data_IF_781297057482
#
_entry.id   IF_781297057482
#
_cell.length_a   1.000
_cell.length_b   1.000
_cell.length_c   1.000
_cell.angle_alpha   90.00
_cell.angle_beta   90.00
_cell.angle_gamma   90.00
#
_symmetry.space_group_name_H-M   'P 1'
#
loop_
_entity.id
_entity.type
_entity.pdbx_description
1 polymer ?
#
# COMPACT_ATOMS: atom_id res chain seq x y z
N UNK A 1 -4.10 -16.59 9.73
CA UNK A 1 -5.28 -15.46 9.68
C UNK A 1 -4.94 -14.46 8.35
N UNK A 2 -6.23 -14.21 7.69
CA UNK A 2 -6.14 -13.27 6.61
C UNK A 2 -6.92 -11.93 6.65
N UNK A 3 -6.36 -10.53 6.16
CA UNK A 3 -7.07 -9.60 6.11
C UNK A 3 -7.22 -9.07 4.93
N UNK A 4 -8.34 -8.45 4.31
CA UNK A 4 -8.00 -7.94 2.87
C UNK A 4 -8.78 -6.47 2.98
N UNK A 5 -8.38 -5.55 2.29
CA UNK A 5 -8.99 -4.02 2.67
C UNK A 5 -8.86 -3.25 0.95
N UNK A 6 -9.79 -2.41 0.98
CA UNK A 6 -9.02 -1.38 -0.44
C UNK A 6 -8.59 -0.08 -0.06
N UNK A 7 -7.93 1.02 -0.20
CA UNK A 7 -8.04 2.19 -0.54
C UNK A 7 -8.02 2.78 -1.29
N UNK A 8 -9.32 3.67 -1.02
CA UNK A 8 -9.83 4.73 -2.59
C UNK A 8 -9.16 5.20 -2.97
N UNK A 9 -9.12 5.51 -4.40
CA UNK A 9 -8.07 6.69 -4.53
C UNK A 9 -6.66 6.52 -5.69
N UNK A 10 -6.39 7.21 -5.89
CA UNK A 10 -4.60 7.34 -6.55
C UNK A 10 -3.71 6.96 -5.61
N UNK A 11 -3.26 5.36 -6.30
CA UNK A 11 -1.92 5.40 -5.58
C UNK A 11 -1.06 6.19 -5.09
N UNK A 12 -0.70 6.46 -3.65
CA UNK A 12 0.70 7.39 -3.40
C UNK A 12 1.50 6.40 -2.53
N UNK A 13 2.51 7.26 -2.50
CA UNK A 13 3.93 6.68 -2.40
C UNK A 13 4.20 7.93 -1.02
N UNK A 14 5.12 6.99 0.07
CA UNK A 14 5.64 7.33 1.28
C UNK A 14 7.00 8.70 0.74
N UNK A 15 6.42 9.92 1.00
CA UNK A 15 7.66 11.32 -0.03
C UNK A 15 9.12 11.34 1.49
N UNK A 16 10.20 11.26 0.77
CA UNK A 16 11.57 11.52 1.83
C UNK A 16 11.06 12.25 2.45
N UNK A 17 11.21 12.75 3.95
CA UNK A 17 11.00 13.60 4.61
C UNK A 17 12.19 14.85 4.07
N UNK A 18 11.86 16.30 3.77
CA UNK A 18 12.18 17.05 3.65
C UNK A 18 13.26 17.63 5.03
N UNK A 19 14.72 17.78 4.66
CA UNK A 19 15.88 18.28 6.56
C UNK A 19 15.16 20.37 5.90
N UNK A 20 14.65 20.68 6.66
CA UNK A 20 15.09 22.24 7.08
C UNK A 20 16.35 22.43 7.21
N UNK A 21 17.30 23.07 6.37
CA UNK A 21 18.51 23.22 6.44
C UNK A 21 18.86 24.60 7.47
N UNK A 22 17.84 25.48 7.78
CA UNK A 22 17.72 25.96 8.86
C UNK A 22 17.76 25.79 10.24
N UNK A 23 16.77 24.62 10.39
CA UNK A 23 16.60 23.93 12.11
C UNK A 23 16.69 22.35 12.39
N UNK A 24 17.33 22.20 11.29
CA UNK A 24 17.72 20.82 11.44
C UNK A 24 16.47 19.95 11.57
N UNK A 25 15.26 19.96 11.70
CA UNK A 25 14.08 19.37 11.12
C UNK A 25 13.74 18.65 10.52
N UNK A 26 13.51 17.74 10.32
CA UNK A 26 12.93 16.40 9.31
C UNK A 26 11.50 16.78 8.99
N UNK A 27 11.08 17.48 8.31
CA UNK A 27 9.38 17.70 7.80
C UNK A 27 8.69 16.83 6.68
N UNK A 28 8.00 15.77 7.86
CA UNK A 28 7.14 14.99 6.42
C UNK A 28 6.25 15.56 5.60
N UNK A 29 6.24 15.27 4.13
CA UNK A 29 5.35 16.13 3.44
C UNK A 29 3.92 16.08 3.85
N UNK A 30 2.96 16.55 4.27
CA UNK A 30 1.53 16.94 4.42
C UNK A 30 0.50 15.66 3.80
N UNK A 31 0.87 15.36 2.27
CA UNK A 31 0.34 14.75 1.72
C UNK A 31 0.87 12.74 2.16
N UNK A 32 1.95 12.91 2.70
CA UNK A 32 2.11 11.68 3.08
C UNK A 32 1.21 11.21 4.43
N UNK A 33 1.05 12.14 5.23
CA UNK A 33 0.65 12.54 6.47
C UNK A 33 -0.99 11.42 5.83
N UNK A 34 -1.23 12.71 5.09
CA UNK A 34 -3.37 12.47 5.04
C UNK A 34 -3.55 11.13 4.15
N UNK A 35 -2.48 10.42 3.49
CA UNK A 35 -2.64 9.38 2.87
C UNK A 35 -2.08 8.26 4.01
N UNK A 36 -1.32 8.29 4.96
CA UNK A 36 -1.47 7.36 5.89
C UNK A 36 -2.52 7.62 6.52
N UNK A 37 -3.32 8.60 7.37
CA UNK A 37 -4.53 8.35 7.43
C UNK A 37 -5.35 7.90 7.07
N UNK A 38 -5.60 8.17 5.51
CA UNK A 38 -6.65 7.42 4.97
C UNK A 38 -6.62 6.14 4.61
N UNK A 39 -5.34 5.31 4.71
CA UNK A 39 -4.86 3.92 4.92
C UNK A 39 -5.40 3.12 5.67
N UNK A 40 -5.52 3.78 7.43
CA UNK A 40 -5.38 3.78 8.21
C UNK A 40 -7.55 3.82 8.68
N UNK A 41 -7.73 4.90 8.30
CA UNK A 41 -9.37 4.70 8.39
C UNK A 41 -10.36 3.70 7.47
N UNK A 42 -9.37 3.34 6.39
CA UNK A 42 -9.93 2.31 5.51
C UNK A 42 -9.97 0.91 6.24
N UNK A 43 -8.65 0.63 6.51
CA UNK A 43 -8.20 -0.23 7.39
C UNK A 43 -9.44 -0.44 8.21
N UNK A 44 -9.55 0.26 9.46
CA UNK A 44 -10.52 0.28 10.69
C UNK A 44 -11.87 0.11 10.30
N UNK A 45 -12.24 0.78 9.26
CA UNK A 45 -13.44 0.89 8.74
C UNK A 45 -14.08 -1.01 7.80
N UNK A 46 -13.01 -1.66 7.29
CA UNK A 46 -13.15 -2.38 6.72
C UNK A 46 -12.79 -4.01 7.58
N UNK A 47 -11.88 -3.50 8.47
CA UNK A 47 -10.71 -4.83 9.29
C UNK A 47 -11.72 -4.73 10.67
N UNK A 48 -12.06 -3.40 10.87
CA UNK A 48 -12.02 -2.88 12.60
C UNK A 48 -10.90 -3.33 13.35
N UNK A 49 -11.12 -3.18 14.25
CA UNK A 49 -9.72 -2.93 15.25
C UNK A 49 -8.92 -4.05 15.09
N UNK A 50 -9.20 -5.46 15.01
CA UNK A 50 -8.40 -6.71 14.25
C UNK A 50 -7.17 -6.80 14.05
N UNK A 51 -6.56 -6.93 14.98
CA UNK A 51 -4.48 -7.23 14.94
C UNK A 51 -3.93 -8.70 14.41
N UNK A 52 -3.11 -8.60 13.67
CA UNK A 52 -2.32 -9.71 13.87
C UNK A 52 -1.37 -10.07 15.23
N UNK A 53 -1.25 -11.29 16.10
CA UNK A 53 -0.09 -11.51 17.13
C UNK A 53 0.48 -10.74 16.95
N UNK A 54 1.40 -10.85 17.69
CA UNK A 54 2.90 -10.19 18.00
C UNK A 54 4.10 -10.75 17.38
N UNK A 55 3.62 -11.91 17.41
CA UNK A 55 5.20 -12.57 16.94
C UNK A 55 4.34 -13.71 14.92
N UNK A 56 3.20 -13.09 14.77
CA UNK A 56 3.00 -13.45 13.49
C UNK A 56 3.93 -13.33 12.71
N UNK A 57 4.21 -14.27 11.54
CA UNK A 57 5.07 -13.72 10.54
C UNK A 57 4.10 -13.62 9.10
N UNK A 58 3.95 -12.42 8.38
CA UNK A 58 3.15 -11.80 7.95
C UNK A 58 3.99 -11.56 6.67
N UNK A 59 2.75 -12.34 5.39
CA UNK A 59 2.81 -11.98 4.17
C UNK A 59 2.07 -10.94 3.69
N UNK A 60 2.22 -9.61 3.09
CA UNK A 60 1.52 -8.62 2.62
C UNK A 60 1.67 -8.48 0.93
N UNK A 61 0.48 -8.58 0.67
CA UNK A 61 0.46 -8.17 -1.16
C UNK A 61 -0.88 -6.65 -1.18
N UNK A 62 -0.05 -6.14 -2.32
CA UNK A 62 -0.39 -4.68 -2.71
C UNK A 62 -0.52 -5.37 -4.24
N UNK A 63 -1.54 -4.85 -4.74
CA UNK A 63 -1.99 -4.43 -6.20
C UNK A 63 -2.31 -2.82 -5.88
N UNK A 64 -1.60 -1.71 -6.86
CA UNK A 64 -2.01 -0.07 -6.98
C UNK A 64 -2.52 -0.06 -8.39
N UNK A 65 -3.92 0.47 -8.41
CA UNK A 65 -4.18 0.28 -9.67
C UNK A 65 -4.97 2.01 -9.71
N UNK A 66 -3.91 2.42 -10.92
CA UNK A 66 -3.72 3.78 -11.18
C UNK A 66 -4.66 4.09 -12.51
N UNK A 67 -5.35 5.57 -12.47
CA UNK A 67 -5.66 6.12 -13.20
C UNK A 67 -5.43 5.94 -14.91
N UNK A 68 -6.42 5.31 -15.43
CA UNK A 68 -5.83 5.29 -17.33
C UNK A 68 -5.79 6.99 -17.50
N UNK A 69 -4.94 6.94 -18.13
CA UNK A 69 -4.41 8.67 -18.96
C UNK A 69 -5.93 8.91 -19.77
N UNK A 70 -6.59 10.06 -19.79
CA UNK A 70 -7.72 10.09 -21.23
C UNK A 70 -6.81 10.00 -22.29
N UNK A 71 -5.82 10.63 -22.58
CA UNK A 71 -4.78 11.00 -23.48
C UNK A 71 -4.32 9.80 -24.27
N UNK A 72 -4.47 8.76 -23.84
CA UNK A 72 -4.16 7.53 -24.18
C UNK A 72 -5.21 6.72 -25.28
N UNK A 73 -4.99 6.48 -26.78
CA UNK A 73 -5.40 5.96 -27.06
C UNK A 73 -6.57 4.84 -26.99
N UNK A 74 -8.19 4.42 -27.95
CA UNK A 74 -8.97 3.73 -27.28
C UNK A 74 -8.28 2.01 -27.12
N UNK A 75 -7.28 1.85 -28.36
CA UNK A 75 -6.63 0.37 -28.18
C UNK A 75 -5.67 0.15 -27.01
N UNK A 76 -5.22 1.24 -26.98
CA UNK A 76 -3.99 1.05 -25.52
C UNK A 76 -4.85 1.22 -23.96
N UNK A 77 -5.51 2.26 -23.89
CA UNK A 77 -6.45 1.63 -22.78
C UNK A 77 -7.21 0.35 -22.77
N UNK A 78 -7.49 -0.01 -23.64
CA UNK A 78 -8.03 -1.73 -23.60
C UNK A 78 -6.69 -2.35 -23.18
N UNK A 79 -5.63 -2.60 -23.80
CA UNK A 79 -4.55 -2.95 -23.16
C UNK A 79 -3.98 -3.06 -22.06
N UNK A 80 -4.51 -1.90 -21.26
CA UNK A 80 -4.56 -0.94 -19.93
C UNK A 80 -5.35 -1.37 -18.89
N UNK A 81 -6.40 -1.95 -19.25
CA UNK A 81 -7.24 -2.38 -18.56
C UNK A 81 -7.47 -3.73 -18.61
N UNK A 82 -6.92 -4.97 -19.61
CA UNK A 82 -6.57 -6.11 -19.69
C UNK A 82 -4.95 -6.52 -19.02
N UNK A 83 -4.42 -5.15 -18.58
CA UNK A 83 -3.39 -5.71 -17.41
C UNK A 83 -2.17 -5.87 -18.51
N UNK A 84 -2.17 -5.99 -19.77
CA UNK A 84 -0.85 -5.90 -20.70
C UNK A 84 -0.62 -4.91 -20.56
N UNK A 85 -0.68 -3.67 -20.70
CA UNK A 85 0.52 -2.33 -20.19
C UNK A 85 0.07 -2.11 -18.97
N UNK A 86 1.32 -2.26 -18.39
CA UNK A 86 1.94 -1.76 -16.60
C UNK A 86 1.90 -0.15 -16.77
N UNK A 87 1.91 0.29 -15.45
CA UNK A 87 2.13 1.54 -15.23
C UNK A 87 3.77 1.40 -14.77
N UNK A 88 4.22 2.78 -15.55
CA UNK A 88 5.42 2.74 -15.45
C UNK A 88 5.90 4.30 -14.51
N UNK A 89 4.47 4.75 -14.03
CA UNK A 89 4.84 6.00 -13.05
C UNK A 89 5.47 6.01 -11.99
N UNK A 90 5.64 6.56 -10.97
CA UNK A 90 5.33 7.24 -9.27
C UNK A 90 4.22 7.03 -8.76
N UNK A 91 4.06 6.93 -7.82
CA UNK A 91 4.81 6.27 -6.88
C UNK A 91 5.78 5.32 -7.21
N UNK A 92 7.18 5.20 -6.83
CA UNK A 92 7.87 3.69 -7.19
C UNK A 92 6.93 2.84 -6.24
N UNK A 93 7.93 1.35 -6.19
CA UNK A 93 6.87 0.28 -5.76
C UNK A 93 7.27 0.09 -4.42
N UNK A 94 8.83 0.30 -4.12
CA UNK A 94 9.00 0.24 -2.31
C UNK A 94 8.66 1.48 -1.64
N UNK A 95 7.95 3.28 -2.43
CA UNK A 95 7.47 3.49 -1.46
C UNK A 95 5.91 3.52 -1.66
N UNK A 96 5.21 2.63 -2.42
CA UNK A 96 4.23 1.84 -2.22
C UNK A 96 3.96 1.33 -0.92
N UNK A 97 4.81 0.48 -0.82
CA UNK A 97 4.95 -0.57 0.26
C UNK A 97 5.13 0.40 1.40
N UNK A 98 6.01 1.33 1.59
CA UNK A 98 6.13 2.03 2.57
C UNK A 98 5.46 2.94 3.34
N UNK A 99 4.68 3.18 2.86
CA UNK A 99 3.21 4.39 3.11
C UNK A 99 2.18 3.06 3.85
N UNK A 100 2.22 1.93 2.77
CA UNK A 100 1.11 0.93 3.55
C UNK A 100 1.40 0.50 4.99
N UNK A 101 2.56 0.03 5.14
CA UNK A 101 3.46 -0.61 6.18
C UNK A 101 3.46 0.17 7.01
N UNK A 102 3.84 1.60 7.28
CA UNK A 102 3.59 2.69 7.93
C UNK A 102 2.91 2.85 8.71
N UNK A 103 1.57 3.22 7.90
CA UNK A 103 -0.08 3.15 7.99
C UNK A 103 -0.36 1.98 8.95
N UNK A 104 0.09 1.35 8.84
CA UNK A 104 -0.63 -0.20 9.71
C UNK A 104 0.10 -0.51 10.63
N UNK A 105 1.12 0.49 10.96
CA UNK A 105 2.36 0.08 11.92
C UNK A 105 1.39 0.18 13.39
N UNK A 106 1.62 -0.28 14.35
CA UNK A 106 0.82 -0.61 15.46
C UNK A 106 -1.13 -0.36 15.09
N UNK A 107 -1.46 -0.87 14.02
CA UNK A 107 -2.58 -0.72 14.29
C UNK A 107 -3.07 -1.93 13.91
N UNK A 108 -2.56 -2.71 12.53
CA UNK A 108 -2.70 -4.37 11.77
C UNK A 108 -1.95 -5.01 12.78
N UNK A 109 -0.74 -4.94 12.99
CA UNK A 109 0.38 -5.14 13.49
C UNK A 109 1.19 -4.68 14.85
N UNK A 110 2.37 -5.57 15.29
CA UNK A 110 3.01 -4.75 16.58
C UNK A 110 4.29 -3.61 15.67
N UNK A 111 4.71 -4.59 14.83
CA UNK A 111 6.16 -4.31 14.11
C UNK A 111 5.88 -4.27 12.60
N UNK A 112 6.89 -3.71 11.36
CA UNK A 112 6.68 -3.65 10.17
C UNK A 112 8.11 -4.80 10.21
N UNK A 113 8.67 -5.02 10.99
CA UNK A 113 9.59 -6.27 11.04
C UNK A 113 8.40 -7.59 11.22
N UNK A 114 7.33 -7.75 10.97
CA UNK A 114 6.62 -9.08 11.18
C UNK A 114 6.21 -8.71 9.80
N UNK A 115 6.82 -8.16 8.73
CA UNK A 115 6.04 -9.00 7.49
C UNK A 115 7.78 -8.81 6.79
N UNK A 116 7.42 -10.77 6.72
CA UNK A 116 8.56 -11.02 6.05
C UNK A 116 8.55 -11.37 4.36
N UNK A 117 7.53 -11.30 3.87
CA UNK A 117 7.22 -11.49 2.43
C UNK A 117 6.33 -10.50 1.60
N UNK A 118 6.70 -9.73 0.93
CA UNK A 118 5.93 -8.84 0.10
C UNK A 118 5.87 -9.20 -1.38
N UNK A 119 4.48 -8.68 -1.82
CA UNK A 119 5.28 -8.26 -3.04
C UNK A 119 3.86 -6.98 -3.49
N UNK A 120 4.29 -6.04 -4.56
CA UNK A 120 3.52 -4.94 -4.91
C UNK A 120 3.15 -5.14 -6.61
N UNK A 121 2.18 -5.16 -7.04
CA UNK A 121 1.63 -5.34 -8.60
C UNK A 121 1.26 -3.96 -9.12
N UNK A 122 1.66 -3.21 -10.00
CA UNK A 122 1.05 -2.30 -10.35
C UNK A 122 -0.08 -2.38 -11.74
N UNK A 123 -1.27 -1.58 -11.31
CA UNK A 123 -2.20 -1.94 -12.78
C UNK A 123 -2.98 -0.58 -13.09
N UNK A 124 -3.64 -0.98 -14.29
CA UNK A 124 -4.24 0.48 -14.51
C UNK A 124 -5.44 -0.13 -14.47
N UNK A 125 -6.73 0.97 -13.89
CA UNK A 125 -8.08 0.58 -13.70
C UNK A 125 -8.93 1.87 -14.19
N UNK A 126 -9.85 2.19 -14.26
CA UNK A 126 -10.83 3.17 -14.43
C UNK A 126 -11.33 3.47 -12.67
N UNK A 127 -11.07 2.68 -12.36
CA UNK A 127 -11.23 3.03 -10.98
C UNK A 127 -9.71 3.05 -9.68
N UNK A 128 -9.00 4.00 -9.67
CA UNK A 128 -8.08 4.13 -8.79
C UNK A 128 -7.71 3.65 -7.48
N UNK A 129 -7.27 2.88 -7.14
CA UNK A 129 -7.17 2.56 -5.41
C UNK A 129 -6.06 1.49 -5.18
N UNK A 130 -5.79 0.92 -4.09
CA UNK A 130 -4.80 0.27 -3.49
C UNK A 130 -5.26 -1.04 -2.65
N UNK A 131 -5.34 -2.14 -3.27
CA UNK A 131 -5.86 -3.36 -2.64
C UNK A 131 -4.89 -3.93 -1.20
N UNK A 132 -4.77 -3.83 -0.42
CA UNK A 132 -4.50 -4.76 0.54
C UNK A 132 -4.90 -5.92 0.60
N UNK A 133 -4.07 -6.87 1.13
CA UNK A 133 -4.17 -8.22 1.57
C UNK A 133 -2.82 -8.66 2.70
N UNK A 134 -3.06 -8.71 3.63
CA UNK A 134 -2.13 -9.38 4.87
C UNK A 134 -2.56 -10.52 5.16
N UNK A 135 -1.39 -11.52 5.48
CA UNK A 135 -1.97 -13.11 5.48
C UNK A 135 -0.86 -13.68 6.98
N UNK A 136 -1.35 -13.80 7.43
CA UNK A 136 -0.68 -14.62 8.75
C UNK A 136 0.01 -15.95 8.22
N UNK A 137 1.29 -16.23 8.03
CA UNK A 137 2.12 -17.56 7.57
C UNK A 137 2.25 -18.34 8.62
N UNK A 138 1.01 -18.94 9.17
CA UNK A 138 1.78 -20.37 10.06
C UNK A 138 2.69 -21.06 9.79
N UNK A 139 3.67 -21.22 10.11
CA UNK A 139 4.36 -22.50 10.11
C UNK A 139 3.66 -23.15 10.20
N UNK A 140 4.14 -24.52 9.44
CA UNK A 140 3.64 -25.88 9.06
C UNK A 140 3.71 -26.36 10.44
N UNK A 141 3.43 -26.46 11.59
CA UNK A 141 4.09 -26.97 12.60
C UNK A 141 4.15 -28.54 12.42
N UNK A 142 5.41 -29.22 11.86
CA UNK A 142 5.17 -30.23 11.72
C UNK A 142 4.97 -31.40 12.76
N UNK A 143 3.87 -31.65 13.00
CA UNK A 143 3.15 -32.85 14.33
C UNK A 143 4.67 -33.93 14.18
#
# INVERSE_FOLDING_TARGET
MELKFTVHGEPKGKGRPRFNTKTGHAITPKDTVIYENLVRMEYLNQCGETKFPDDAMLDMRIKAYYTIPPSRPKKKKELMRAGIIRPTKKPDMDNCIKIIADALNKIAYHDDTQIVDCQVRKFYSDDPRVEVRILDIKSPVNK
#
